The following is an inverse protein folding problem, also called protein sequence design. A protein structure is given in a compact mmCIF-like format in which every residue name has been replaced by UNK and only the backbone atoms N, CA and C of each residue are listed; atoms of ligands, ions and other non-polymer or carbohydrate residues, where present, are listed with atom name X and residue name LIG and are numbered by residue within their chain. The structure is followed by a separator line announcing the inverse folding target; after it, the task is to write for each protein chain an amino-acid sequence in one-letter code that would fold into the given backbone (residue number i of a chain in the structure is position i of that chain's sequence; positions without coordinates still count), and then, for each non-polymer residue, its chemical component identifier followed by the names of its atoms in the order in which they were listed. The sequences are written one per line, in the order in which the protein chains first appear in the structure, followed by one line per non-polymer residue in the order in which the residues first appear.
data_IF_726578869389
#
_entry.id   IF_726578869389
#
_cell.length_a   1.000
_cell.length_b   1.000
_cell.length_c   1.000
_cell.angle_alpha   90.00
_cell.angle_beta   90.00
_cell.angle_gamma   90.00
#
_symmetry.space_group_name_H-M   'P 1'
#
loop_
_entity.id
_entity.type
_entity.pdbx_description
1 polymer ?
#
# COMPACT_ATOMS: atom_id res chain seq x y z
N UNK A 1 3.72 -12.54 46.13
CA UNK A 1 3.08 -12.61 44.88
C UNK A 1 2.41 -11.76 44.52
N UNK A 2 2.59 -11.13 43.49
CA UNK A 2 1.34 -9.47 43.10
C UNK A 2 0.92 -10.45 42.39
N UNK A 3 -0.31 -9.98 41.96
CA UNK A 3 -1.32 -10.90 41.25
C UNK A 3 -1.79 -9.49 40.40
N UNK A 4 -0.85 -9.96 39.61
CA UNK A 4 -1.44 -8.71 38.59
C UNK A 4 -2.91 -8.74 38.01
N UNK A 5 -3.71 -7.68 37.85
CA UNK A 5 -5.31 -7.44 38.18
C UNK A 5 -5.37 -7.61 36.13
N UNK A 6 -5.55 -8.13 35.47
CA UNK A 6 -5.71 -7.78 34.28
C UNK A 6 -6.52 -6.97 34.32
N UNK A 7 -6.71 -5.20 33.58
CA UNK A 7 -7.55 -4.21 33.65
C UNK A 7 -8.81 -4.61 32.69
N UNK A 8 -10.09 -4.59 32.78
CA UNK A 8 -11.15 -4.80 32.42
C UNK A 8 -11.43 -3.85 31.17
N UNK A 9 -12.31 -4.80 30.26
CA UNK A 9 -12.30 -3.91 29.20
C UNK A 9 -12.93 -2.83 29.03
N UNK A 10 -13.56 -2.26 29.89
CA UNK A 10 -14.45 -1.03 30.27
C UNK A 10 -12.94 -0.31 30.19
N UNK A 11 -12.18 -0.18 30.97
CA UNK A 11 -10.86 0.40 31.36
C UNK A 11 -10.04 0.91 30.21
N UNK A 12 -9.71 -0.05 29.68
CA UNK A 12 -9.09 -0.34 28.50
C UNK A 12 -9.75 0.52 26.73
N UNK A 13 -11.07 0.81 27.16
CA UNK A 13 -11.60 1.93 25.94
C UNK A 13 -11.64 3.00 26.31
N UNK A 14 -11.50 2.75 27.66
CA UNK A 14 -12.07 4.80 28.23
C UNK A 14 -10.04 5.28 28.20
N UNK A 15 -9.46 4.10 28.28
CA UNK A 15 -8.04 4.99 28.33
C UNK A 15 -7.57 5.23 27.05
N UNK A 16 -8.45 4.53 25.94
CA UNK A 16 -8.25 4.73 24.59
C UNK A 16 -8.71 5.81 24.19
N UNK A 17 -9.62 6.47 24.69
CA UNK A 17 -10.11 7.08 24.31
C UNK A 17 -9.51 8.61 24.67
N UNK A 18 -9.05 8.52 26.03
CA UNK A 18 -8.46 9.47 26.54
C UNK A 18 -6.94 10.51 26.25
N UNK A 19 -6.51 8.97 25.68
CA UNK A 19 -5.19 9.20 24.90
C UNK A 19 -5.19 9.64 23.36
N UNK A 20 -6.75 9.21 22.25
CA UNK A 20 -6.52 9.89 21.09
C UNK A 20 -7.41 11.63 21.95
N UNK A 21 -7.99 12.23 22.96
CA UNK A 21 -8.61 13.16 23.11
C UNK A 21 -6.91 14.42 23.74
N UNK A 22 -5.67 13.85 24.47
CA UNK A 22 -4.77 14.03 24.20
C UNK A 22 -4.26 14.14 23.16
N UNK A 23 -3.68 13.40 22.03
CA UNK A 23 -3.51 13.60 21.05
C UNK A 23 -3.68 14.63 20.19
N UNK A 24 -5.18 15.34 20.18
CA UNK A 24 -5.99 15.90 19.56
C UNK A 24 -5.60 17.36 20.02
N UNK A 25 -5.45 17.28 21.17
CA UNK A 25 -4.83 18.60 21.84
C UNK A 25 -3.90 18.86 21.57
N UNK A 26 -2.85 17.71 21.59
CA UNK A 26 -1.10 18.53 21.17
C UNK A 26 -1.74 18.67 19.95
N UNK A 27 -2.47 18.61 19.21
CA UNK A 27 -2.40 18.83 17.40
C UNK A 27 -3.07 20.10 17.17
N UNK A 28 -3.87 20.56 18.09
CA UNK A 28 -4.79 21.88 18.15
C UNK A 28 -3.56 22.53 18.29
N UNK A 29 -2.71 22.49 19.41
CA UNK A 29 -1.38 23.59 19.92
C UNK A 29 -0.38 23.53 18.34
N UNK A 30 -0.82 22.81 17.74
CA UNK A 30 0.60 22.90 16.08
C UNK A 30 -0.60 23.41 15.09
N UNK A 31 -1.58 23.03 14.72
CA UNK A 31 -2.27 23.61 13.70
C UNK A 31 -3.57 24.81 13.99
N UNK A 32 -3.44 25.04 15.21
CA UNK A 32 -3.99 26.42 15.17
C UNK A 32 -5.66 25.56 16.17
N UNK A 33 -6.69 26.00 16.64
CA UNK A 33 -7.77 25.52 17.38
C UNK A 33 -8.83 24.56 16.27
N UNK A 34 -9.29 23.46 16.81
CA UNK A 34 -10.12 22.67 15.89
C UNK A 34 -11.61 22.52 16.30
N UNK A 35 -11.99 22.14 14.91
CA UNK A 35 -13.75 22.31 15.35
C UNK A 35 -14.23 21.56 16.75
N UNK A 36 -15.12 22.13 16.99
CA UNK A 36 -15.90 21.68 18.29
C UNK A 36 -16.25 20.43 18.36
N UNK A 37 -16.93 20.17 16.96
CA UNK A 37 -17.76 18.63 16.83
C UNK A 37 -16.46 17.30 16.58
N UNK A 38 -14.97 17.74 16.69
CA UNK A 38 -13.61 16.83 16.80
C UNK A 38 -13.38 16.23 18.37
N UNK A 39 -13.84 17.62 19.10
CA UNK A 39 -13.09 17.40 20.71
C UNK A 39 -14.41 16.84 21.65
N UNK A 40 -15.13 16.61 20.91
CA UNK A 40 -16.49 15.84 21.99
C UNK A 40 -16.88 14.50 21.18
N UNK A 41 -16.20 13.95 20.33
CA UNK A 41 -16.71 12.79 19.62
C UNK A 41 -16.51 11.63 20.13
N UNK A 42 -17.65 10.57 20.28
CA UNK A 42 -17.61 9.20 20.78
C UNK A 42 -16.23 7.90 20.01
N UNK A 43 -15.90 9.15 18.93
CA UNK A 43 -14.75 7.84 18.37
C UNK A 43 -13.69 9.26 17.86
N UNK A 44 -13.02 9.66 18.35
CA UNK A 44 -11.91 10.95 17.96
C UNK A 44 -11.33 10.45 17.32
N UNK A 45 -10.75 8.83 17.04
CA UNK A 45 -9.43 8.89 15.95
C UNK A 45 -10.27 8.57 14.48
N UNK A 46 -11.22 8.21 14.45
CA UNK A 46 -11.95 7.90 12.95
C UNK A 46 -12.94 9.44 12.43
N UNK A 47 -12.84 10.07 13.28
CA UNK A 47 -13.04 11.29 13.04
C UNK A 47 -12.09 12.16 12.24
N UNK A 48 -11.12 12.09 13.25
CA UNK A 48 -9.86 12.81 13.00
C UNK A 48 -9.28 12.01 11.12
N UNK A 49 -9.10 10.61 11.21
CA UNK A 49 -8.95 10.01 10.29
C UNK A 49 -9.56 10.62 8.80
N UNK A 50 -10.54 10.89 9.00
CA UNK A 50 -11.90 11.23 7.92
C UNK A 50 -12.19 12.87 7.37
N UNK A 51 -11.93 13.81 8.43
CA UNK A 51 -11.81 14.98 8.70
C UNK A 51 -10.78 15.67 7.38
N UNK A 52 -11.31 16.10 6.71
CA UNK A 52 -10.86 16.57 5.21
C UNK A 52 -10.11 18.24 4.81
N UNK A 53 -10.53 19.04 6.22
CA UNK A 53 -10.16 20.19 6.56
C UNK A 53 -8.45 19.93 7.29
N UNK A 54 -8.52 19.01 8.37
CA UNK A 54 -7.41 18.58 9.26
C UNK A 54 -6.69 17.66 8.31
N UNK A 55 -6.82 17.43 7.64
CA UNK A 55 -6.06 16.42 6.81
C UNK A 55 -5.65 16.99 5.60
N UNK A 56 -6.18 17.79 5.11
CA UNK A 56 -5.50 19.59 4.51
C UNK A 56 -4.36 19.95 4.88
N UNK A 57 -4.90 21.00 6.29
CA UNK A 57 -4.02 21.41 7.20
C UNK A 57 -3.22 20.75 7.13
N UNK A 58 -2.60 19.46 7.59
CA UNK A 58 -1.50 18.31 7.95
C UNK A 58 -0.84 18.15 6.65
N UNK A 59 -1.15 18.00 5.76
CA UNK A 59 -0.60 17.94 4.18
C UNK A 59 0.10 18.72 3.69
N UNK A 60 -0.88 20.46 3.96
CA UNK A 60 -0.04 21.74 3.29
C UNK A 60 1.26 21.79 4.21
N UNK A 61 0.97 21.80 5.98
CA UNK A 61 2.26 21.66 6.68
C UNK A 61 2.90 20.92 6.10
N UNK A 62 3.23 19.23 5.74
CA UNK A 62 4.48 18.72 5.27
C UNK A 62 4.61 19.04 4.40
N UNK A 63 4.05 19.77 3.35
CA UNK A 63 4.49 19.97 2.12
C UNK A 63 4.96 21.72 2.65
N UNK A 64 5.58 22.12 3.50
CA UNK A 64 6.14 23.10 3.59
C UNK A 64 7.53 23.07 3.18
N UNK A 65 8.23 23.79 2.60
CA UNK A 65 9.71 23.74 2.31
C UNK A 65 10.65 23.37 3.58
N UNK A 66 10.58 24.09 4.73
CA UNK A 66 10.91 23.62 5.82
C UNK A 66 10.25 22.52 6.98
N UNK A 67 9.50 22.27 6.71
CA UNK A 67 9.55 20.83 7.23
C UNK A 67 9.96 20.03 7.35
N UNK A 68 9.90 18.70 8.39
CA UNK A 68 10.79 17.35 8.38
C UNK A 68 11.78 17.68 8.75
N UNK A 69 12.45 18.86 9.59
CA UNK A 69 13.23 19.20 9.92
C UNK A 69 13.52 17.97 11.71
N UNK A 70 14.58 18.26 12.54
CA UNK A 70 14.24 17.59 13.57
C UNK A 70 13.76 17.98 14.97
N UNK A 71 13.17 19.45 14.64
CA UNK A 71 12.45 20.75 15.49
C UNK A 71 11.10 20.86 14.78
N UNK A 72 10.76 19.81 13.53
CA UNK A 72 9.41 20.10 13.34
C UNK A 72 8.55 19.21 14.10
N UNK A 73 7.50 20.22 14.87
CA UNK A 73 6.72 19.97 16.00
C UNK A 73 5.33 18.62 15.14
N UNK A 74 5.29 19.02 13.89
CA UNK A 74 4.37 18.00 13.50
C UNK A 74 4.61 16.90 12.98
N UNK A 75 6.09 16.34 12.75
CA UNK A 75 7.36 15.07 12.69
C UNK A 75 7.10 14.91 14.34
N UNK A 76 7.33 15.49 15.28
CA UNK A 76 7.28 15.35 16.59
C UNK A 76 5.68 14.48 16.75
N UNK A 77 5.06 15.01 16.53
CA UNK A 77 3.50 14.27 16.84
C UNK A 77 3.70 13.30 16.13
N UNK A 78 3.29 13.31 15.06
CA UNK A 78 3.52 12.16 14.17
C UNK A 78 3.71 10.44 14.49
N UNK A 79 5.29 11.21 15.80
CA UNK A 79 6.26 10.06 15.90
C UNK A 79 5.28 9.69 17.12
N UNK A 80 5.44 10.18 18.08
CA UNK A 80 4.55 9.95 19.31
C UNK A 80 3.10 9.52 19.26
N UNK A 81 2.54 9.88 18.58
CA UNK A 81 1.10 9.53 17.99
C UNK A 81 1.18 7.79 18.18
N UNK A 82 2.63 7.93 16.70
CA UNK A 82 2.49 6.15 16.18
C UNK A 82 2.64 5.39 17.37
N UNK A 83 3.84 5.86 18.12
CA UNK A 83 4.15 5.13 19.33
C UNK A 83 3.08 4.76 20.70
N UNK A 84 1.76 5.85 20.51
CA UNK A 84 1.14 5.15 21.01
C UNK A 84 0.37 3.69 21.22
N UNK A 85 0.51 2.96 20.65
CA UNK A 85 -0.31 1.86 20.67
C UNK A 85 -1.61 1.45 20.33
N UNK A 86 -2.01 2.58 20.00
CA UNK A 86 -3.78 2.44 19.73
C UNK A 86 -3.94 2.75 18.35
N UNK A 87 -4.57 1.52 17.75
CA UNK A 87 -4.75 0.86 15.98
C UNK A 87 -4.87 2.48 15.22
N UNK A 88 -6.22 2.85 15.48
CA UNK A 88 -6.82 4.35 15.51
C UNK A 88 -6.13 5.22 15.24
N UNK A 89 -4.86 5.63 16.02
CA UNK A 89 -4.16 6.79 15.76
C UNK A 89 -3.03 6.15 15.00
N UNK A 90 -2.31 4.89 14.78
CA UNK A 90 -1.24 4.29 14.33
C UNK A 90 -1.85 4.15 12.73
N UNK A 91 -3.45 4.35 12.30
CA UNK A 91 -4.33 4.46 11.11
C UNK A 91 -4.09 5.83 10.75
N UNK A 92 -4.31 7.00 11.79
CA UNK A 92 -4.12 8.10 11.23
C UNK A 92 -2.77 9.03 10.47
N UNK A 93 -1.95 8.18 11.31
CA UNK A 93 -0.55 8.50 10.90
C UNK A 93 0.05 8.17 9.47
N UNK A 94 -0.43 6.35 9.49
CA UNK A 94 -0.28 5.86 8.43
C UNK A 94 -0.90 6.67 7.17
N UNK A 95 -2.16 7.26 7.46
CA UNK A 95 -2.96 7.43 6.43
C UNK A 95 -2.38 9.36 5.55
N UNK A 96 -0.84 9.76 6.65
CA UNK A 96 -0.34 10.33 5.52
C UNK A 96 1.48 10.34 5.32
N UNK A 97 1.33 8.80 5.37
CA UNK A 97 2.41 8.40 4.64
C UNK A 97 3.33 8.66 3.36
N UNK A 98 1.96 8.70 2.55
CA UNK A 98 1.95 8.71 1.44
C UNK A 98 2.86 10.20 1.09
N UNK A 99 2.47 11.22 1.49
CA UNK A 99 2.62 12.53 1.51
C UNK A 99 3.91 12.73 2.16
N UNK A 100 4.46 12.05 3.14
CA UNK A 100 5.53 11.82 3.79
C UNK A 100 6.60 11.64 3.26
N UNK A 101 6.35 10.17 2.38
CA UNK A 101 7.56 9.96 1.66
C UNK A 101 7.58 10.31 0.50
N UNK A 102 6.19 11.05 -0.32
CA UNK A 102 6.44 12.15 -1.52
C UNK A 102 7.59 13.00 -1.35
N UNK A 103 7.21 14.16 0.13
CA UNK A 103 8.29 15.03 0.44
C UNK A 103 9.71 14.39 0.71
N UNK A 104 9.71 13.17 1.40
CA UNK A 104 10.68 13.47 2.11
C UNK A 104 11.71 12.58 0.24
N UNK A 105 11.27 11.72 -0.53
CA UNK A 105 11.99 11.19 -1.27
C UNK A 105 12.28 12.69 -2.34
N UNK A 106 11.30 13.38 -2.66
CA UNK A 106 11.52 14.78 -3.13
C UNK A 106 12.78 15.70 -2.86
N UNK A 107 13.00 15.32 -1.71
CA UNK A 107 14.09 16.42 -0.84
C UNK A 107 15.30 15.46 -0.34
N UNK A 108 15.43 14.40 -0.79
CA UNK A 108 16.56 13.54 -0.22
C UNK A 108 17.48 13.38 -1.00
N UNK A 109 17.30 14.13 -1.88
CA UNK A 109 18.92 14.66 -2.53
C UNK A 109 19.37 16.06 -2.15
N UNK A 110 18.50 17.16 -1.27
CA UNK A 110 18.87 17.80 -1.17
C UNK A 110 20.09 18.01 0.28
N UNK A 111 20.88 18.62 0.44
CA UNK A 111 21.70 18.81 1.47
C UNK A 111 20.71 19.18 3.45
N UNK A 112 19.52 19.40 2.82
CA UNK A 112 18.47 20.34 3.92
C UNK A 112 18.40 18.84 4.94
N UNK A 113 18.47 18.42 6.10
CA UNK A 113 18.17 17.72 7.34
C UNK A 113 17.27 17.41 7.23
N UNK A 114 16.23 16.05 6.86
CA UNK A 114 15.29 15.68 6.76
C UNK A 114 14.97 14.81 8.39
N UNK A 115 15.45 15.09 9.78
CA UNK A 115 15.84 14.24 10.29
C UNK A 115 14.32 14.31 11.13
N UNK A 116 13.38 15.01 11.27
CA UNK A 116 12.09 14.45 11.47
C UNK A 116 10.90 13.26 10.57
N UNK A 117 11.30 13.87 9.46
CA UNK A 117 10.71 12.48 8.45
C UNK A 117 11.16 11.19 8.87
N UNK A 118 12.58 11.38 8.66
CA UNK A 118 13.39 10.16 9.06
C UNK A 118 13.12 9.21 10.79
N UNK A 119 13.08 10.16 11.50
CA UNK A 119 12.54 9.56 12.93
C UNK A 119 10.96 8.81 12.79
N UNK A 120 10.34 9.15 11.78
CA UNK A 120 8.73 9.21 11.61
C UNK A 120 9.10 7.13 10.70
N UNK A 121 9.96 7.69 9.52
CA UNK A 121 10.57 6.36 8.83
C UNK A 121 10.57 5.44 9.64
N UNK A 122 11.92 5.65 10.54
CA UNK A 122 12.26 4.61 11.44
C UNK A 122 11.47 4.07 12.29
N UNK A 123 10.63 5.14 12.91
CA UNK A 123 9.60 4.29 13.99
C UNK A 123 8.46 3.21 13.53
N UNK A 124 8.32 3.18 11.75
CA UNK A 124 7.17 2.73 11.27
C UNK A 124 8.12 1.16 11.12
N UNK A 125 9.12 1.40 10.70
CA UNK A 125 10.29 0.62 10.12
C UNK A 125 10.92 -0.42 11.49
N UNK A 126 10.49 0.29 12.39
CA UNK A 126 10.94 -0.44 13.77
C UNK A 126 9.77 -0.98 14.18
N UNK A 127 8.67 -0.46 14.46
CA UNK A 127 7.57 -1.23 14.51
C UNK A 127 7.74 -3.07 13.78
N UNK A 128 7.62 -2.95 12.55
CA UNK A 128 7.76 -3.73 11.38
C UNK A 128 8.73 -5.24 12.47
N UNK A 129 9.63 -4.37 12.61
CA UNK A 129 11.11 -5.42 12.98
C UNK A 129 10.92 -6.11 14.76
N UNK A 130 10.18 -4.94 15.23
CA UNK A 130 9.61 -5.90 16.44
C UNK A 130 8.42 -6.71 16.45
N UNK A 131 7.51 -6.52 15.76
CA UNK A 131 6.72 -7.40 15.06
C UNK A 131 7.34 -8.67 14.38
N UNK A 132 8.27 -9.02 13.67
CA UNK A 132 8.51 -9.52 12.98
C UNK A 132 9.75 -10.72 13.61
N UNK A 133 9.99 -9.88 14.94
CA UNK A 133 10.85 -10.55 15.88
C UNK A 133 12.47 -11.11 15.32
N UNK A 134 12.87 -10.82 14.42
CA UNK A 134 13.88 -10.78 13.74
C UNK A 134 13.78 -12.24 12.71
N UNK A 135 12.45 -12.70 12.42
CA UNK A 135 12.33 -14.28 11.47
C UNK A 135 12.18 -13.33 9.93
N UNK A 136 12.07 -14.19 9.20
CA UNK A 136 11.93 -13.43 8.08
C UNK A 136 10.64 -14.23 7.72
N UNK A 137 9.87 -13.83 6.53
CA UNK A 137 8.55 -14.03 6.35
C UNK A 137 8.67 -14.87 5.07
N UNK A 138 7.71 -16.29 5.68
CA UNK A 138 7.76 -17.16 5.08
C UNK A 138 6.36 -17.64 4.32
N UNK A 139 6.29 -18.18 3.19
CA UNK A 139 4.80 -18.62 3.01
C UNK A 139 5.11 -19.75 2.35
N UNK A 140 3.93 -21.37 2.62
CA UNK A 140 4.36 -22.49 2.90
C UNK A 140 3.31 -22.78 1.28
N UNK A 141 4.35 -23.21 0.01
CA UNK A 141 3.60 -22.96 -1.21
C UNK A 141 2.85 -23.92 -1.65
N UNK A 142 1.52 -23.66 -1.87
CA UNK A 142 0.64 -24.54 -2.40
C UNK A 142 1.41 -25.80 -3.46
N UNK A 143 1.10 -26.64 -3.35
CA UNK A 143 0.95 -27.95 -4.57
C UNK A 143 0.10 -28.26 -4.40
N UNK A 144 -0.19 -29.59 -5.41
CA UNK A 144 -1.40 -30.27 -6.02
C UNK A 144 -1.15 -31.72 -5.83
N UNK A 145 0.09 -32.19 -5.23
CA UNK A 145 0.96 -33.48 -4.08
C UNK A 145 0.04 -34.01 -2.95
N UNK A 146 -0.29 -32.73 -2.42
CA UNK A 146 -0.77 -32.84 -0.98
C UNK A 146 -2.20 -32.34 -0.95
N UNK A 147 -2.68 -32.90 -0.50
CA UNK A 147 -4.48 -32.74 -0.09
C UNK A 147 -4.51 -31.04 0.63
N UNK A 148 -5.77 -30.63 -0.32
CA UNK A 148 -5.81 -29.03 0.50
C UNK A 148 -7.25 -28.83 0.86
N UNK A 149 -7.74 -27.91 1.38
CA UNK A 149 -9.06 -27.07 1.95
C UNK A 149 -9.82 -27.30 0.03
N UNK A 150 -9.84 -27.57 -0.91
CA UNK A 150 -10.36 -27.27 -2.19
C UNK A 150 -9.66 -28.29 -2.75
N UNK A 151 -8.40 -29.31 -2.59
CA UNK A 151 -8.70 -30.75 -3.75
C UNK A 151 -8.32 -31.78 -2.51
N UNK A 152 -8.48 -33.47 -3.95
CA UNK A 152 -8.24 -34.13 -2.82
C UNK A 152 -6.84 -34.52 -3.65
N UNK A 153 -5.42 -35.51 -3.05
CA UNK A 153 -4.85 -35.93 -3.98
C UNK A 153 -4.64 -37.13 -4.61
N UNK A 154 -5.26 -37.50 -5.37
CA UNK A 154 -5.43 -38.64 -6.06
C UNK A 154 -4.41 -39.76 -5.90
N UNK A 155 -3.30 -39.68 -5.53
CA UNK A 155 -2.70 -40.53 -5.09
C UNK A 155 -2.25 -40.42 -3.43
N UNK A 156 -2.32 -41.36 -2.40
CA UNK A 156 -2.00 -41.30 -1.23
C UNK A 156 -0.84 -41.38 -1.25
N UNK A 157 0.18 -40.38 -0.54
CA UNK A 157 1.81 -40.31 -0.67
C UNK A 157 2.24 -41.51 0.09
N UNK A 158 2.67 -42.65 0.13
CA UNK A 158 3.15 -43.37 1.32
C UNK A 158 4.28 -43.32 1.66
N UNK A 159 3.95 -42.99 3.18
CA UNK A 159 4.72 -42.42 4.15
C UNK A 159 5.85 -41.78 3.92
N UNK A 160 5.70 -40.32 3.36
CA UNK A 160 7.37 -38.99 4.10
C UNK A 160 6.65 -37.73 4.29
N UNK A 161 7.03 -37.43 5.79
CA UNK A 161 6.17 -36.58 6.32
C UNK A 161 6.13 -35.80 4.92
N UNK A 162 4.88 -35.13 4.92
CA UNK A 162 4.18 -33.59 3.91
C UNK A 162 5.53 -32.87 3.77
N UNK A 163 6.16 -32.93 2.41
CA UNK A 163 7.31 -31.96 2.36
C UNK A 163 6.58 -30.74 1.18
N UNK A 164 7.13 -29.96 2.75
CA UNK A 164 6.19 -28.20 2.81
C UNK A 164 7.33 -27.67 1.56
N UNK A 165 6.80 -27.17 0.79
CA UNK A 165 7.75 -26.05 -0.08
C UNK A 165 7.65 -24.60 0.49
N UNK A 166 8.66 -24.31 1.80
CA UNK A 166 8.37 -22.86 2.07
C UNK A 166 9.46 -22.17 1.50
N UNK A 167 8.87 -20.76 0.98
CA UNK A 167 9.28 -19.46 -0.18
C UNK A 167 9.67 -18.77 1.27
N UNK A 168 10.42 -18.06 1.27
CA UNK A 168 10.37 -16.40 2.23
C UNK A 168 10.12 -15.49 1.24
N UNK A 169 9.32 -14.72 1.58
CA UNK A 169 8.86 -13.55 0.79
C UNK A 169 9.13 -12.31 1.04
N UNK A 170 9.60 -12.01 2.25
CA UNK A 170 10.77 -11.46 2.77
C UNK A 170 11.57 -11.67 3.98
N UNK A 171 13.36 -11.45 3.72
CA UNK A 171 13.65 -11.47 4.46
C UNK A 171 13.62 -10.76 5.85
N UNK A 172 14.55 -11.35 7.13
CA UNK A 172 14.41 -10.73 8.46
C UNK A 172 14.74 -9.39 8.16
N UNK A 173 14.49 -8.91 8.96
CA UNK A 173 14.30 -7.27 9.32
C UNK A 173 15.57 -6.88 9.88
N UNK A 174 16.71 -6.66 9.67
CA UNK A 174 17.54 -5.94 10.59
C UNK A 174 16.59 -4.21 11.68
N UNK A 175 17.63 -4.36 12.47
CA UNK A 175 16.56 -2.95 13.25
C UNK A 175 18.17 -2.01 12.80
N UNK A 176 17.72 -0.53 12.05
CA UNK A 176 18.04 -0.13 11.79
C UNK A 176 17.97 1.83 12.67
N UNK A 177 19.49 2.13 13.05
CA UNK A 177 18.84 3.24 14.06
C UNK A 177 19.21 4.68 13.04
N UNK A 178 19.91 4.81 12.09
CA UNK A 178 19.41 6.00 10.83
C UNK A 178 18.90 5.81 9.54
N UNK A 179 18.95 6.80 8.73
CA UNK A 179 18.26 6.29 7.49
C UNK A 179 19.33 6.82 6.67
N UNK A 180 19.95 5.72 6.11
CA UNK A 180 21.15 5.87 5.18
C UNK A 180 20.75 5.93 3.52
N UNK A 181 21.20 6.17 2.92
CA UNK A 181 20.97 6.23 1.27
C UNK A 181 20.81 5.16 0.44
N UNK A 182 21.55 3.99 1.06
CA UNK A 182 21.63 2.43 0.62
C UNK A 182 20.45 1.54 1.16
N UNK A 183 20.10 2.07 2.29
CA UNK A 183 18.87 1.54 3.31
C UNK A 183 17.23 2.19 2.96
N UNK A 184 17.80 2.97 2.40
CA UNK A 184 16.34 4.26 2.11
C UNK A 184 14.86 3.82 1.47
N UNK A 185 15.88 2.95 0.46
CA UNK A 185 14.51 2.15 -0.27
C UNK A 185 13.73 0.58 0.62
N UNK A 186 14.70 0.41 1.61
CA UNK A 186 14.05 -1.00 1.96
C UNK A 186 13.26 -0.02 3.18
N UNK A 187 13.41 0.63 4.35
CA UNK A 187 12.76 1.55 5.36
C UNK A 187 11.71 1.73 4.59
N UNK A 188 11.05 2.65 3.92
CA UNK A 188 10.14 3.22 2.60
C UNK A 188 9.40 2.12 2.73
N UNK A 189 10.09 0.89 1.86
CA UNK A 189 9.48 -0.03 1.53
C UNK A 189 8.48 -0.89 2.13
N UNK A 190 9.34 -1.15 3.66
CA UNK A 190 8.34 -2.01 4.71
C UNK A 190 7.48 -0.84 5.45
N UNK A 191 7.86 0.43 5.30
CA UNK A 191 6.60 1.56 5.79
C UNK A 191 5.27 1.21 5.16
N UNK A 192 5.76 1.07 3.30
CA UNK A 192 4.36 0.92 2.63
C UNK A 192 3.89 -0.22 2.75
N UNK A 193 4.48 -1.02 2.70
CA UNK A 193 3.81 -2.44 3.48
C UNK A 193 2.70 -2.58 4.76
N UNK A 194 3.33 -1.89 5.86
CA UNK A 194 1.98 -1.28 6.99
C UNK A 194 1.37 -0.54 6.40
N UNK A 195 1.11 -0.22 5.67
CA UNK A 195 0.11 1.24 4.73
C UNK A 195 -0.84 0.45 4.19
N UNK A 196 -0.18 -0.63 3.21
CA UNK A 196 -0.73 -1.56 2.40
C UNK A 196 -1.32 -2.39 3.42
N UNK A 197 -1.17 -3.09 3.96
CA UNK A 197 -2.07 -3.72 4.80
C UNK A 197 -3.41 -3.31 5.70
N UNK A 198 -2.89 -1.81 6.09
CA UNK A 198 -4.27 -1.24 6.63
C UNK A 198 -5.07 -0.40 4.96
N UNK A 199 -4.32 -0.87 4.18
CA UNK A 199 -5.49 0.09 3.50
C UNK A 199 -6.44 -0.04 3.26
N UNK A 200 -7.36 -1.38 3.24
CA UNK A 200 -8.94 -1.02 3.31
C UNK A 200 -9.71 0.05 4.31
N UNK A 201 -8.97 0.51 4.86
CA UNK A 201 -9.66 1.70 6.38
C UNK A 201 -9.00 2.90 6.10
N UNK A 202 -8.19 2.76 4.93
CA UNK A 202 -7.98 4.48 4.01
C UNK A 202 -8.81 5.19 3.71
N UNK A 203 -8.91 6.40 3.60
CA UNK A 203 -9.62 7.11 3.17
C UNK A 203 -9.48 7.34 1.79
N UNK A 204 -10.23 7.38 0.95
CA UNK A 204 -10.39 7.77 -0.52
C UNK A 204 -9.51 8.75 -1.10
N UNK A 205 -9.34 9.74 -0.06
CA UNK A 205 -8.16 10.91 -0.72
C UNK A 205 -6.77 10.45 -0.80
N UNK A 206 -6.42 9.80 0.37
CA UNK A 206 -5.30 9.06 0.51
C UNK A 206 -4.59 8.07 -0.30
N UNK A 207 -6.06 7.31 -0.86
CA UNK A 207 -5.51 6.28 -1.82
C UNK A 207 -5.62 7.15 -3.06
N UNK A 208 -6.17 8.03 -3.71
CA UNK A 208 -6.23 9.03 -4.77
C UNK A 208 -4.51 9.43 -5.10
N UNK A 209 -4.46 10.56 -3.71
CA UNK A 209 -3.14 10.82 -3.44
C UNK A 209 -2.17 9.88 -4.09
N UNK A 210 -1.59 8.89 -3.29
CA UNK A 210 -1.07 8.03 -3.86
C UNK A 210 -0.86 7.44 -4.51
N UNK A 211 -2.11 7.42 -5.67
CA UNK A 211 -1.60 7.32 -7.17
C UNK A 211 -1.15 8.39 -7.96
N UNK A 212 -1.48 10.00 -7.67
CA UNK A 212 -0.98 10.81 -7.86
C UNK A 212 0.73 10.77 -8.07
N UNK A 213 0.74 10.53 -6.79
CA UNK A 213 2.72 10.45 -6.30
C UNK A 213 3.08 9.62 -7.20
N UNK A 214 2.75 8.51 -7.74
CA UNK A 214 3.20 7.34 -8.78
C UNK A 214 3.80 8.08 -10.03
N UNK A 215 2.64 8.51 -10.47
CA UNK A 215 2.83 9.16 -11.75
C UNK A 215 4.20 9.89 -11.81
N UNK A 216 4.40 10.83 -10.56
CA UNK A 216 4.60 11.93 -10.02
C UNK A 216 6.53 11.06 -9.99
N UNK A 217 6.32 10.10 -9.68
CA UNK A 217 7.62 9.28 -8.90
C UNK A 217 7.97 8.70 -10.25
N UNK A 218 7.04 8.35 -11.13
CA UNK A 218 7.35 7.30 -12.60
C UNK A 218 8.46 8.76 -13.47
N UNK A 219 8.08 10.03 -13.13
CA UNK A 219 8.15 11.39 -13.73
C UNK A 219 7.71 11.06 -15.40
N UNK A 220 6.33 10.91 -15.22
CA UNK A 220 5.55 10.80 -16.13
C UNK A 220 4.91 12.18 -16.74
N UNK A 221 5.29 13.55 -16.79
CA UNK A 221 4.31 14.89 -16.85
C UNK A 221 3.30 14.16 -18.22
N UNK A 222 1.87 14.53 -18.25
CA UNK A 222 0.99 14.65 -18.76
C UNK A 222 1.44 14.99 -20.23
N UNK A 223 2.06 13.77 -20.99
CA UNK A 223 1.93 14.20 -22.91
C UNK A 223 1.17 12.98 -23.12
N UNK A 224 -0.06 12.27 -22.73
CA UNK A 224 -0.97 12.19 -22.87
C UNK A 224 -2.27 12.63 -24.01
N UNK A 225 -2.09 13.57 -23.98
CA UNK A 225 -3.06 14.53 -24.93
C UNK A 225 -2.67 14.82 -26.54
N UNK A 226 -1.65 14.52 -26.72
CA UNK A 226 -0.87 14.51 -27.80
C UNK A 226 -1.76 13.59 -29.09
N UNK A 227 -1.88 12.32 -28.67
CA UNK A 227 -1.77 11.31 -29.73
C UNK A 227 -3.67 11.10 -29.81
N UNK A 228 -4.12 11.74 -28.92
CA UNK A 228 -5.74 11.96 -29.45
C UNK A 228 -6.26 12.72 -31.01
N UNK A 229 -5.14 13.26 -31.54
CA UNK A 229 -5.52 14.61 -32.43
C UNK A 229 -5.13 14.28 -34.24
N UNK A 230 -3.95 13.02 -33.69
CA UNK A 230 -3.32 13.15 -35.08
C UNK A 230 -3.94 11.42 -35.77
N UNK A 231 -4.39 11.81 -36.63
CA UNK A 231 -5.37 11.14 -37.60
C UNK A 231 -5.91 9.68 -37.46
N UNK A 232 -7.34 9.97 -38.71
CA UNK A 232 -8.25 8.57 -38.72
C UNK A 232 -8.21 7.73 -39.72
N UNK A 233 -8.11 6.76 -39.71
CA UNK A 233 -8.17 5.62 -40.44
C UNK A 233 -7.46 4.73 -41.28
N UNK A 234 -7.18 3.66 -41.10
CA UNK A 234 -6.92 2.35 -42.05
C UNK A 234 -7.27 1.45 -41.58
N UNK A 235 -8.04 0.19 -42.59
CA UNK A 235 -8.24 -1.34 -42.33
C UNK A 235 -7.28 -2.19 -42.81
N UNK A 236 -7.39 -3.31 -42.17
CA UNK A 236 -7.31 -4.35 -41.82
C UNK A 236 -6.08 -5.23 -41.00
N UNK A 237 -6.70 -6.20 -40.41
CA UNK A 237 -5.70 -7.23 -40.20
C UNK A 237 -4.33 -7.52 -40.18
N UNK A 238 -4.30 -7.79 -38.44
CA UNK A 238 -3.27 -8.99 -38.58
C UNK A 238 -2.77 -9.32 -37.07
N UNK A 239 -3.71 -10.38 -36.10
CA UNK A 239 -3.44 -10.00 -34.70
C UNK A 239 -1.49 -10.68 -34.28
N UNK A 240 -0.69 -9.89 -34.31
CA UNK A 240 0.24 -9.69 -33.72
C UNK A 240 1.37 -8.51 -33.46
N UNK A 241 0.76 -7.73 -32.49
CA UNK A 241 1.26 -6.82 -32.45
C UNK A 241 2.14 -6.14 -30.89
N UNK A 242 3.54 -6.21 -31.17
CA UNK A 242 4.29 -6.21 -30.40
C UNK A 242 3.76 -4.69 -29.85
N UNK A 243 5.09 -4.35 -28.67
CA UNK A 243 4.46 -3.22 -28.17
C UNK A 243 4.63 -1.69 -28.32
N UNK A 244 3.64 -1.07 -28.18
CA UNK A 244 3.44 0.03 -28.03
C UNK A 244 4.41 1.26 -27.55
N UNK A 245 4.93 1.38 -28.29
CA UNK A 245 6.66 2.28 -27.91
C UNK A 245 5.89 3.56 -27.94
N UNK A 246 5.38 4.11 -26.74
CA UNK A 246 5.08 5.33 -26.78
C UNK A 246 6.56 6.31 -26.63
N UNK A 247 7.06 7.39 -27.37
CA UNK A 247 7.94 7.47 -27.99
C UNK A 247 8.41 8.82 -26.80
N UNK A 248 8.84 9.19 -25.74
CA UNK A 248 9.53 10.39 -24.77
C UNK A 248 9.85 10.82 -25.34
N UNK A 249 9.72 11.84 -26.02
CA UNK A 249 10.32 13.20 -26.66
C UNK A 249 10.75 13.97 -25.50
N UNK A 250 12.40 14.26 -25.09
CA UNK A 250 12.73 14.50 -24.15
C UNK A 250 12.93 16.20 -23.96
N UNK A 251 12.16 17.21 -23.45
CA UNK A 251 11.77 18.51 -23.65
C UNK A 251 12.80 18.97 -22.11
N UNK A 252 14.02 19.59 -22.29
CA UNK A 252 14.09 20.76 -21.32
C UNK A 252 13.47 22.07 -20.85
N UNK A 253 12.35 21.62 -20.21
CA UNK A 253 11.62 22.99 -20.04
C UNK A 253 12.07 23.61 -18.45
N UNK A 254 12.23 23.92 -18.14
CA UNK A 254 12.18 25.27 -16.99
C UNK A 254 11.04 25.85 -16.51
N UNK A 255 10.38 25.49 -15.45
CA UNK A 255 9.37 26.55 -14.25
C UNK A 255 8.06 26.04 -14.26
N UNK A 256 7.85 25.05 -13.57
CA UNK A 256 6.51 25.10 -13.32
C UNK A 256 6.38 23.62 -12.42
N UNK A 257 6.33 23.71 -10.82
CA UNK A 257 6.13 22.54 -10.31
C UNK A 257 6.17 20.92 -11.23
N UNK A 258 7.29 20.62 -11.69
CA UNK A 258 8.05 19.38 -12.39
C UNK A 258 7.74 18.30 -10.99
N UNK A 259 6.94 17.05 -11.32
CA UNK A 259 6.91 16.21 -10.34
C UNK A 259 8.30 15.17 -10.49
N UNK A 260 9.04 15.65 -9.41
CA UNK A 260 10.39 15.40 -9.17
C UNK A 260 10.63 13.38 -9.29
N UNK A 261 11.32 13.10 -10.63
CA UNK A 261 11.54 11.63 -10.81
C UNK A 261 12.67 11.10 -9.86
N UNK A 262 12.54 10.03 -9.23
CA UNK A 262 13.36 9.27 -8.07
C UNK A 262 13.86 7.88 -8.77
N UNK A 263 14.86 7.05 -7.84
CA UNK A 263 15.06 5.97 -8.16
C UNK A 263 14.07 5.23 -7.20
N UNK A 264 13.43 4.30 -8.55
CA UNK A 264 12.44 3.39 -7.94
C UNK A 264 13.14 1.78 -8.07
N UNK A 265 13.99 1.22 -6.88
CA UNK A 265 14.50 -0.20 -6.53
C UNK A 265 13.32 -1.12 -6.66
N UNK A 266 13.42 -2.33 -6.49
CA UNK A 266 12.36 -3.26 -6.31
C UNK A 266 11.76 -3.47 -5.20
N UNK A 267 12.75 -2.94 -3.92
CA UNK A 267 11.91 -3.03 -2.47
C UNK A 267 11.47 -1.77 -2.71
N UNK A 268 11.09 -0.67 -3.03
CA UNK A 268 10.59 0.18 -3.08
C UNK A 268 9.06 0.03 -4.39
N UNK A 269 9.65 -0.46 -5.25
CA UNK A 269 8.55 -0.22 -6.27
C UNK A 269 7.43 -1.57 -6.29
N UNK A 270 7.70 -2.84 -5.72
CA UNK A 270 6.76 -4.30 -5.02
C UNK A 270 6.22 -3.50 -4.11
N UNK A 271 6.11 -2.50 -3.38
CA UNK A 271 4.88 -2.57 -2.34
C UNK A 271 4.22 -1.14 -2.90
N UNK A 272 4.91 -0.38 -3.63
CA UNK A 272 3.87 0.19 -4.89
C UNK A 272 3.23 -0.22 -5.49
N UNK A 273 2.81 -1.15 -6.21
CA UNK A 273 2.86 -1.77 -7.22
C UNK A 273 1.51 -2.59 -7.08
N UNK A 274 2.00 -2.91 -5.49
CA UNK A 274 0.85 -3.71 -4.50
C UNK A 274 -0.55 -2.94 -4.18
N UNK A 275 -0.17 -1.81 -3.65
CA UNK A 275 -1.05 -0.59 -3.31
C UNK A 275 -1.92 -0.24 -4.40
N UNK A 276 -0.98 0.04 -5.47
CA UNK A 276 -1.70 0.46 -7.13
C UNK A 276 -2.66 -0.50 -7.32
N UNK A 277 -2.28 -1.95 -7.11
CA UNK A 277 -3.48 -3.15 -7.58
C UNK A 277 -4.51 -3.41 -7.04
N UNK A 278 -4.12 -2.72 -5.14
CA UNK A 278 -5.58 -2.57 -5.12
C UNK A 278 -6.29 -2.21 -5.26
N UNK A 279 -6.19 -0.17 -5.20
CA UNK A 279 -6.74 0.61 -5.71
C UNK A 279 -7.72 0.12 -7.17
N UNK A 280 -6.71 -0.19 -8.11
CA UNK A 280 -7.44 -0.94 -9.51
C UNK A 280 -8.24 -1.75 -9.65
N UNK A 281 -7.87 -3.09 -8.98
CA UNK A 281 -8.45 -4.62 -8.47
C UNK A 281 -9.53 -4.68 -7.60
N UNK A 282 -9.37 -3.66 -6.24
CA UNK A 282 -9.74 -3.87 -5.19
C UNK A 282 -11.61 -3.41 -5.66
N UNK A 283 -12.32 -3.90 -4.40
CA UNK A 283 -14.13 -3.81 -4.65
C UNK A 283 -14.29 -2.21 -4.07
N UNK A 284 -13.23 -1.53 -4.34
CA UNK A 284 -13.89 0.23 -4.22
C UNK A 284 -14.75 0.36 -5.25
N UNK A 285 -16.07 0.84 -5.07
CA UNK A 285 -17.07 1.70 -5.83
C UNK A 285 -16.67 2.57 -6.56
N UNK A 286 -15.78 3.10 -6.17
CA UNK A 286 -15.26 4.39 -6.88
C UNK A 286 -14.21 4.33 -8.55
N UNK A 287 -14.59 4.33 -9.59
CA UNK A 287 -14.55 4.65 -10.54
C UNK A 287 -13.14 5.89 -10.75
N UNK A 288 -13.11 6.72 -10.09
CA UNK A 288 -12.11 7.81 -10.24
C UNK A 288 -11.07 7.08 -9.69
N UNK A 289 -11.41 6.10 -8.20
CA UNK A 289 -9.85 6.18 -7.95
C UNK A 289 -9.39 4.78 -9.05
N UNK A 290 -10.13 3.80 -9.45
CA UNK A 290 -9.89 3.22 -10.77
C UNK A 290 -8.78 3.55 -11.88
N UNK A 291 -9.48 4.49 -12.20
CA UNK A 291 -8.69 5.32 -13.17
C UNK A 291 -7.48 5.56 -12.98
N UNK A 292 -7.04 6.76 -12.05
CA UNK A 292 -5.82 7.35 -11.56
C UNK A 292 -4.99 5.86 -10.97
N UNK A 293 -5.70 4.90 -10.77
CA UNK A 293 -4.86 3.58 -10.25
C UNK A 293 -4.47 3.28 -11.35
N UNK A 294 -4.85 3.09 -12.64
CA UNK A 294 -4.69 2.72 -14.38
C UNK A 294 -3.43 3.44 -14.68
N UNK A 295 -3.86 4.85 -14.38
CA UNK A 295 -2.61 6.07 -14.79
C UNK A 295 -1.31 5.48 -14.02
N UNK A 296 -1.54 5.58 -13.54
CA UNK A 296 -0.22 5.35 -11.83
C UNK A 296 0.50 3.94 -12.71
N UNK A 297 -0.24 2.91 -12.99
CA UNK A 297 0.09 1.46 -13.30
C UNK A 297 0.97 1.22 -14.56
N UNK A 298 0.36 2.12 -15.59
CA UNK A 298 0.97 2.15 -17.02
C UNK A 298 2.58 3.26 -16.69
N UNK A 299 1.97 4.73 -15.97
CA UNK A 299 3.21 5.56 -15.94
C UNK A 299 4.85 4.68 -15.19
N UNK A 300 4.39 3.52 -14.05
CA UNK A 300 5.18 2.54 -13.36
C UNK A 300 5.46 1.68 -14.48
N UNK A 301 4.46 1.29 -15.54
CA UNK A 301 5.06 0.22 -16.40
C UNK A 301 6.47 0.71 -17.31
N UNK A 302 5.53 1.92 -18.05
CA UNK A 302 6.95 3.07 -18.51
C UNK A 302 7.93 3.30 -18.09
N UNK A 303 8.16 3.15 -16.76
CA UNK A 303 9.36 3.51 -15.78
C UNK A 303 10.15 2.15 -15.43
N UNK A 304 9.34 1.38 -15.25
CA UNK A 304 9.93 0.02 -15.42
C UNK A 304 10.72 -0.53 -16.78
N UNK A 305 10.19 -0.07 -18.16
CA UNK A 305 10.97 -0.38 -19.09
C UNK A 305 11.78 0.24 -19.60
N UNK A 306 11.82 1.93 -19.16
CA UNK A 306 12.80 2.65 -18.87
C UNK A 306 14.28 2.56 -17.84
N UNK A 307 13.95 2.05 -16.72
CA UNK A 307 15.34 1.35 -16.16
C UNK A 307 15.22 -0.14 -15.99
N UNK A 308 14.45 -0.03 -17.29
CA UNK A 308 15.25 -2.06 -17.68
C UNK A 308 15.29 -2.99 -16.47
N UNK A 309 14.17 -3.00 -15.80
CA UNK A 309 13.66 -3.82 -14.41
C UNK A 309 13.29 -4.99 -15.13
N UNK A 310 13.62 -6.29 -15.22
CA UNK A 310 12.67 -7.55 -15.84
C UNK A 310 11.43 -7.16 -14.85
N UNK A 311 11.69 -7.79 -12.87
CA UNK A 311 11.12 -8.25 -12.24
C UNK A 311 9.79 -6.82 -12.50
N UNK A 312 10.34 -5.89 -12.16
CA UNK A 312 8.96 -4.75 -12.49
C UNK A 312 8.17 -4.62 -13.66
N UNK A 313 8.77 -4.73 -14.53
CA UNK A 313 8.28 -4.86 -16.39
C UNK A 313 7.10 -6.17 -16.18
N UNK A 314 7.55 -7.35 -15.71
CA UNK A 314 6.39 -8.23 -15.56
C UNK A 314 5.89 -8.33 -14.72
N UNK A 315 5.69 -7.98 -13.60
CA UNK A 315 4.59 -7.57 -12.49
C UNK A 315 3.90 -6.45 -12.57
N UNK A 316 4.43 -5.24 -13.46
CA UNK A 316 3.44 -4.35 -14.00
C UNK A 316 2.85 -4.42 -15.19
N UNK A 317 2.96 -5.06 -16.31
CA UNK A 317 2.52 -5.67 -17.48
C UNK A 317 1.50 -6.54 -17.30
N UNK A 318 1.41 -7.35 -16.04
CA UNK A 318 0.95 -8.44 -15.53
C UNK A 318 -0.58 -7.77 -14.88
N UNK A 319 -0.12 -6.81 -14.17
CA UNK A 319 -1.59 -6.08 -13.53
C UNK A 319 -2.22 -5.49 -14.85
N UNK A 320 -1.26 -4.86 -15.79
CA UNK A 320 -2.46 -4.03 -16.65
C UNK A 320 -3.00 -5.06 -17.65
N UNK A 321 -2.43 -6.19 -17.71
CA UNK A 321 -3.10 -7.27 -18.39
C UNK A 321 -4.38 -7.97 -17.57
N UNK A 322 -4.31 -7.66 -16.19
CA UNK A 322 -5.43 -8.26 -15.66
C UNK A 322 -6.66 -7.09 -15.79
N UNK A 323 -6.01 -5.63 -15.47
CA UNK A 323 -7.17 -4.49 -15.50
C UNK A 323 -8.20 -4.85 -16.82
N UNK A 324 -7.31 -5.00 -18.13
CA UNK A 324 -7.97 -5.61 -19.25
C UNK A 324 -8.62 -6.31 -19.44
N UNK A 325 -8.71 -7.59 -18.61
CA UNK A 325 -9.61 -8.45 -18.67
C UNK A 325 -11.45 -8.25 -18.70
N UNK A 326 -12.09 -9.00 -19.58
CA UNK A 326 -13.37 -8.33 -19.27
C UNK A 326 -13.84 -9.47 -17.75
N UNK A 327 -15.01 -8.61 -17.08
CA UNK A 327 -15.25 -9.35 -15.59
C UNK A 327 -15.78 -10.46 -16.10
N UNK A 328 -16.76 -10.93 -17.00
CA UNK A 328 -17.46 -12.10 -17.46
C UNK A 328 -15.95 -13.71 -17.78
N UNK A 329 -14.98 -12.86 -17.92
CA UNK A 329 -13.92 -14.44 -17.86
C UNK A 329 -13.81 -14.90 -16.45
N UNK A 330 -14.01 -14.48 -15.43
CA UNK A 330 -14.03 -15.23 -13.86
C UNK A 330 -14.96 -15.99 -14.15
N UNK A 331 -14.55 -17.70 -14.35
CA UNK A 331 -16.02 -19.00 -14.21
C UNK A 331 -16.39 -18.50 -12.64
N UNK A 332 -17.61 -17.88 -12.87
CA UNK A 332 -18.85 -18.14 -11.71
C UNK A 332 -18.12 -20.11 -10.94
N UNK A 333 -17.87 -20.03 -10.34
CA UNK A 333 -18.08 -21.75 -9.64
C UNK A 333 -18.89 -22.39 -9.81
N UNK A 334 -19.34 -23.43 -10.74
CA UNK A 334 -20.53 -24.53 -10.66
C UNK A 334 -20.25 -25.21 -9.48
N UNK A 335 -21.04 -24.68 -8.24
CA UNK A 335 -21.11 -25.60 -7.14
C UNK A 335 -22.03 -26.80 -7.83
N UNK A 336 -21.28 -28.20 -8.06
CA UNK A 336 -22.23 -29.35 -8.46
C UNK A 336 -22.62 -29.87 -6.76
N UNK A 337 -23.79 -29.53 -6.55
CA UNK A 337 -24.33 -30.39 -5.82
C UNK A 337 -24.58 -31.80 -6.15
N UNK A 338 -23.94 -32.21 -6.01
CA UNK A 338 -23.71 -33.81 -5.90
C UNK A 338 -24.43 -34.58 -4.82
N UNK A 339 -26.12 -33.81 -4.52
CA UNK A 339 -27.23 -34.92 -3.53
C UNK A 339 -28.01 -35.53 -4.28
N UNK A 340 -27.39 -35.95 -5.52
CA UNK A 340 -28.23 -37.28 -6.17
C UNK A 340 -27.61 -38.48 -6.56
N UNK A 341 -26.39 -38.72 -5.78
CA UNK A 341 -26.23 -39.87 -6.38
C UNK A 341 -26.03 -41.05 -5.10
N UNK A 342 -26.18 -40.76 -3.75
CA UNK A 342 -26.64 -41.63 -2.84
C UNK A 342 -28.34 -42.49 -2.76
N UNK A 343 -29.23 -42.34 -3.74
CA UNK A 343 -30.29 -43.15 -3.70
C UNK A 343 -30.37 -44.02 -4.74
N UNK A 344 -29.44 -44.12 -5.96
CA UNK A 344 -29.05 -45.43 -6.53
C UNK A 344 -28.71 -46.93 -6.10
N UNK A 345 -28.33 -46.48 -4.29
CA UNK A 345 -27.56 -47.85 -3.90
C UNK A 345 -28.49 -48.86 -3.11
N UNK A 346 -29.99 -48.21 -3.41
CA UNK A 346 -30.50 -49.19 -2.03
C UNK A 346 -31.55 -50.27 -2.69
N UNK A 347 -31.74 -50.11 -3.76
CA UNK A 347 -32.36 -51.28 -4.73
C UNK A 347 -31.64 -52.55 -5.05
N UNK A 348 -30.26 -52.79 -4.69
CA UNK A 348 -29.51 -54.07 -4.57
C UNK A 348 -29.67 -55.11 -3.58
N UNK A 349 -30.49 -54.81 -2.50
CA UNK A 349 -30.31 -55.85 -1.20
C UNK A 349 -31.78 -56.09 -0.79
N UNK A 350 -32.50 -56.74 -1.52
CA UNK A 350 -33.75 -57.40 -0.92
C UNK A 350 -34.57 -58.74 -2.02
N UNK A 351 -33.44 -59.63 -1.91
CA UNK A 351 -33.58 -61.10 -1.63
C UNK A 351 -34.31 -60.99 -0.07
#
# INVERSE_FOLDING_TARGET
MSSDIAPSESTTFWQSIHQAQATMHSLSLILGPLPDPLTFSENPTTSLLHDANISHDIKSHLHHPDSGSGDDNLCRWLYDTFQSTNPGLQLVVLNFLPTIIKVYLSRAISQKSLAGFEAVLLALYAHETVIRGGEPQTVILPNLTNPSVYHEAKTPTKSKAVDLNIAVLCPALEPFGTVRSTKRARIIGVALELYYNNLHDMPLSSKLEFCEFCVDWAGYNQSLEEEKQSNPKTDASCADQQGEMIQVKGGEDEHGKKGRRIPLPWELFQPILRIVAHCLLGNSNSEELKEAALVAAQCLHLRALHDMNPQAILASRSLLRLAKMPGDTIFKPHVVNDSSDLAASQLASKD
#
